data_IF_570787523916
#
_entry.id   IF_570787523916
#
_cell.length_a   1.000
_cell.length_b   1.000
_cell.length_c   1.000
_cell.angle_alpha   90.00
_cell.angle_beta   90.00
_cell.angle_gamma   90.00
#
_symmetry.space_group_name_H-M   'P 1'
#
loop_
_entity.id
_entity.type
_entity.pdbx_description
1 polymer ?
#
# COMPACT_ATOMS: atom_id res chain seq x y z
N UNK A 1 15.09 -1.50 0.14
CA UNK A 1 14.28 -3.24 0.04
C UNK A 1 13.61 -3.39 1.32
N UNK A 2 13.56 -2.85 2.21
CA UNK A 2 12.54 -3.19 3.46
C UNK A 2 11.25 -2.55 3.53
N UNK A 3 10.93 -1.13 2.64
CA UNK A 3 9.63 -0.95 2.44
C UNK A 3 8.79 -1.50 1.71
N UNK A 4 8.99 -2.42 0.75
CA UNK A 4 7.94 -3.57 0.18
C UNK A 4 7.74 -4.94 0.93
N UNK A 5 8.71 -5.01 1.71
CA UNK A 5 8.22 -6.33 2.45
C UNK A 5 7.41 -5.94 3.35
N UNK A 6 6.98 -4.93 3.79
CA UNK A 6 6.29 -3.94 5.08
C UNK A 6 4.89 -4.46 4.14
N UNK A 7 4.60 -3.84 2.89
CA UNK A 7 3.23 -3.69 2.12
C UNK A 7 2.96 -5.10 1.89
N UNK A 8 3.72 -5.85 1.06
CA UNK A 8 3.85 -7.30 1.38
C UNK A 8 2.94 -8.52 1.82
N UNK A 9 3.80 -8.09 3.27
CA UNK A 9 3.23 -8.86 4.19
C UNK A 9 1.85 -7.61 5.08
N UNK A 10 1.49 -6.57 4.77
CA UNK A 10 0.63 -5.89 5.32
C UNK A 10 -0.58 -6.27 4.57
N UNK A 11 -0.84 -6.89 3.11
CA UNK A 11 -1.48 -6.61 2.59
C UNK A 11 -1.82 -8.69 2.55
N UNK A 12 -1.23 -9.23 2.78
CA UNK A 12 -1.31 -11.54 3.15
C UNK A 12 -2.74 -11.18 3.67
N UNK A 13 -3.80 -12.36 2.78
CA UNK A 13 -4.26 -13.15 3.10
C UNK A 13 -3.63 -14.14 4.28
N UNK A 14 -4.43 -14.55 5.66
CA UNK A 14 -4.37 -15.24 6.26
C UNK A 14 -5.22 -16.54 6.15
N UNK A 15 -5.41 -17.61 6.66
CA UNK A 15 -6.47 -18.69 6.46
C UNK A 15 -6.42 -18.43 8.11
N UNK A 16 -7.97 -18.54 8.24
CA UNK A 16 -8.69 -19.07 9.22
C UNK A 16 -7.80 -19.87 10.06
N UNK A 17 -7.19 -20.43 11.75
CA UNK A 17 -7.19 -21.16 12.14
C UNK A 17 -5.70 -21.28 12.38
N UNK A 18 -4.84 -20.68 11.72
CA UNK A 18 -3.53 -20.73 11.61
C UNK A 18 -2.67 -19.63 12.06
N UNK A 19 -1.90 -19.58 12.61
CA UNK A 19 -0.87 -18.82 13.32
C UNK A 19 0.44 -18.48 12.49
N UNK A 20 0.29 -17.00 11.98
CA UNK A 20 1.45 -16.15 11.48
C UNK A 20 2.20 -15.24 11.98
N UNK A 21 3.23 -15.09 11.21
CA UNK A 21 3.88 -16.26 10.59
C UNK A 21 4.68 -17.11 10.61
N UNK A 22 4.43 -18.49 9.73
CA UNK A 22 5.05 -19.80 10.02
C UNK A 22 5.40 -20.51 8.80
N UNK A 23 6.42 -21.84 8.91
CA UNK A 23 7.39 -21.89 8.05
C UNK A 23 6.43 -22.51 6.82
N UNK A 24 5.21 -23.07 6.41
CA UNK A 24 4.66 -23.66 5.51
C UNK A 24 4.45 -22.68 4.44
N UNK A 25 3.35 -21.29 5.26
CA UNK A 25 3.00 -20.31 4.58
C UNK A 25 3.44 -18.85 4.59
N UNK A 26 4.75 -18.96 5.26
CA UNK A 26 5.35 -17.61 5.73
C UNK A 26 4.56 -16.90 6.15
N UNK A 27 4.20 -15.22 5.63
CA UNK A 27 3.26 -14.49 6.08
C UNK A 27 1.87 -14.51 5.59
N UNK A 28 1.67 -15.39 4.75
CA UNK A 28 0.36 -15.61 4.34
C UNK A 28 0.20 -15.62 2.68
N UNK A 29 -0.89 -16.01 2.18
CA UNK A 29 -1.33 -15.56 0.09
C UNK A 29 -0.86 -14.43 0.06
N UNK A 30 -0.16 -14.04 -1.54
CA UNK A 30 -0.24 -12.86 -1.86
C UNK A 30 -1.35 -12.46 -2.66
N UNK A 31 -1.81 -11.24 -2.00
CA UNK A 31 -2.98 -10.26 -2.55
C UNK A 31 -2.54 -9.48 -2.64
N UNK A 32 -2.75 -9.17 -3.79
CA UNK A 32 -2.11 -7.36 -4.78
C UNK A 32 -3.44 -6.68 -3.89
N UNK A 33 -4.38 -7.20 -4.14
CA UNK A 33 -5.38 -5.95 -3.12
C UNK A 33 -5.32 -5.30 -2.07
N UNK A 34 -5.21 -6.53 -1.63
CA UNK A 34 -5.29 -6.31 -0.21
C UNK A 34 -3.36 -5.41 0.21
N UNK A 35 -2.53 -5.56 -0.56
CA UNK A 35 -1.09 -5.08 -0.63
C UNK A 35 -1.65 -3.48 -0.75
N UNK A 36 -2.24 -3.22 -1.76
CA UNK A 36 -2.67 -1.58 -2.24
C UNK A 36 -3.49 -0.78 -1.74
N UNK A 37 -4.64 -1.30 -1.22
CA UNK A 37 -5.54 -1.04 0.13
C UNK A 37 -4.88 -0.75 1.27
N UNK A 38 -3.90 -0.83 1.69
CA UNK A 38 -3.17 -0.88 3.01
C UNK A 38 -2.19 0.11 2.39
N UNK A 39 -1.34 0.65 1.04
CA UNK A 39 -1.15 1.51 0.69
C UNK A 39 -2.36 2.89 0.75
N UNK A 40 -3.06 2.65 0.00
CA UNK A 40 -4.03 3.70 0.05
C UNK A 40 -4.51 4.41 1.72
N UNK A 41 -4.74 3.36 2.74
CA UNK A 41 -5.05 3.71 4.37
C UNK A 41 -3.74 4.90 4.36
N UNK A 42 -2.57 3.98 4.37
CA UNK A 42 -1.54 4.73 4.94
C UNK A 42 -1.32 6.21 4.43
N UNK A 43 -1.78 6.89 3.24
CA UNK A 43 -2.06 8.10 2.48
C UNK A 43 -2.68 8.90 3.03
N UNK A 44 -4.19 8.28 2.96
CA UNK A 44 -5.28 8.87 3.64
C UNK A 44 -4.90 9.15 5.05
N UNK A 45 -4.57 8.55 5.83
CA UNK A 45 -4.03 8.41 7.29
C UNK A 45 -2.67 10.02 7.04
N UNK A 46 -2.12 9.67 6.58
CA UNK A 46 -0.57 10.85 6.05
C UNK A 46 -1.52 12.18 5.95
N UNK A 47 -2.41 12.34 4.99
CA UNK A 47 -2.95 13.19 4.34
C UNK A 47 -4.30 14.28 5.46
N UNK A 48 -4.59 12.95 6.37
CA UNK A 48 -5.10 13.74 7.57
C UNK A 48 -4.66 14.34 8.29
N UNK A 49 -3.33 13.97 8.87
CA UNK A 49 -1.84 14.50 9.47
C UNK A 49 -1.37 15.90 8.78
N UNK A 50 -1.09 15.73 7.97
CA UNK A 50 -0.41 17.23 7.08
C UNK A 50 -1.98 17.87 6.48
N UNK A 51 -2.55 18.62 7.55
CA UNK A 51 -2.68 19.85 6.72
C UNK A 51 -2.57 20.85 6.57
N UNK A 52 -1.54 20.73 5.10
CA UNK A 52 -1.18 21.37 4.03
C UNK A 52 -1.88 21.30 2.83
N UNK A 53 -3.20 21.75 2.51
CA UNK A 53 -3.42 21.45 0.97
C UNK A 53 -2.52 22.40 0.05
N UNK A 54 -1.76 21.19 -0.60
CA UNK A 54 -0.73 21.79 -1.51
C UNK A 54 -1.83 21.55 -3.12
N UNK A 55 -2.41 22.49 -3.16
CA UNK A 55 -3.35 22.52 -4.55
C UNK A 55 -1.91 22.34 -5.62
N UNK A 56 -2.05 20.96 -5.81
CA UNK A 56 -0.70 20.71 -7.22
C UNK A 56 -1.94 20.32 -8.14
N UNK A 57 -2.09 20.95 -9.88
CA UNK A 57 -2.86 20.49 -10.76
C UNK A 57 -2.43 19.57 -10.91
N UNK A 58 -3.55 18.26 -11.30
CA UNK A 58 -3.33 16.54 -11.15
C UNK A 58 -3.38 16.75 -12.55
N UNK A 59 -2.43 16.39 -13.51
CA UNK A 59 -2.92 16.44 -14.90
C UNK A 59 -3.71 15.07 -14.44
N UNK A 60 -4.52 14.36 -15.15
CA UNK A 60 -5.45 12.92 -14.52
C UNK A 60 -4.88 12.10 -14.54
N UNK A 61 -3.90 11.78 -15.24
CA UNK A 61 -2.77 10.07 -15.32
C UNK A 61 -1.79 10.49 -14.44
N UNK A 62 -1.24 11.60 -13.99
CA UNK A 62 0.13 11.32 -13.22
C UNK A 62 -0.39 11.66 -12.32
N UNK A 63 0.41 10.85 -10.45
CA UNK A 63 0.10 10.67 -9.52
C UNK A 63 1.96 10.92 -8.66
N UNK A 64 1.36 11.33 -7.77
CA UNK A 64 2.52 11.15 -6.36
C UNK A 64 1.40 10.35 -5.31
N UNK A 65 2.71 9.64 -4.92
CA UNK A 65 2.34 8.61 -4.02
C UNK A 65 3.83 8.85 -2.83
N UNK A 66 3.98 9.57 -2.54
CA UNK A 66 5.21 10.11 -1.60
C UNK A 66 6.02 10.52 -2.58
N UNK A 67 7.40 9.66 -2.77
CA UNK A 67 8.15 9.72 -3.53
C UNK A 67 7.96 8.75 -4.71
N UNK A 68 6.66 8.38 -4.73
CA UNK A 68 6.34 7.39 -5.99
C UNK A 68 5.66 7.83 -6.85
N UNK A 69 6.11 8.11 -8.24
CA UNK A 69 5.55 8.56 -9.38
C UNK A 69 4.53 7.82 -10.00
N UNK A 70 3.76 7.72 -10.32
CA UNK A 70 2.78 6.77 -11.45
C UNK A 70 2.05 7.53 -12.42
N UNK A 71 2.12 6.87 -13.48
CA UNK A 71 1.59 7.23 -14.66
C UNK A 71 0.93 6.62 -15.43
N UNK A 72 -0.66 6.60 -15.34
CA UNK A 72 -1.21 5.48 -16.66
C UNK A 72 -1.40 6.07 -17.63
N UNK A 73 -1.11 5.00 -18.49
CA UNK A 73 -1.37 4.73 -20.34
C UNK A 73 -2.53 5.67 -20.47
N UNK A 74 -2.66 5.99 -21.80
CA UNK A 74 -3.71 6.36 -22.47
C UNK A 74 -3.86 5.10 -23.41
#
# INVERSE_FOLDING_TARGET
ATKVKTYLIGGALKREGDIYPNPQWGYGMVNLKGIFDNIRLKINEFRRNDDIVIEKPMDENEYYVGNLFIRLPK
#
